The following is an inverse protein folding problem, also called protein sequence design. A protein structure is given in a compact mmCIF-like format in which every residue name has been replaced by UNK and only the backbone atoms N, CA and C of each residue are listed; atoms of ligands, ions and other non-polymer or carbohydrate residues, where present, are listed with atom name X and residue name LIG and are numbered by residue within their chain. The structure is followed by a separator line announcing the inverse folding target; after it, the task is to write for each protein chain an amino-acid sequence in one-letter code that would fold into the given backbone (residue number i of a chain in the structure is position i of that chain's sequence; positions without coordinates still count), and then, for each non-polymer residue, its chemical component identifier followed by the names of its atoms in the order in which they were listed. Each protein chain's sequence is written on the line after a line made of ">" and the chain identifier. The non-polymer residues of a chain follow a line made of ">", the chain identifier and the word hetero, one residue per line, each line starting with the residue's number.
data_IF_734145595198
#
_entry.id   IF_734145595198
#
_cell.length_a   1.000
_cell.length_b   1.000
_cell.length_c   1.000
_cell.angle_alpha   90.00
_cell.angle_beta   90.00
_cell.angle_gamma   90.00
#
_symmetry.space_group_name_H-M   'P 1'
#
loop_
_entity.id
_entity.type
_entity.pdbx_description
1 polymer ?
#
# COMPACT_ATOMS: atom_id res chain seq x y z
N UNK A 1 35.01 -16.33 41.12
CA UNK A 1 34.81 -15.31 41.15
C UNK A 1 34.76 -14.44 39.61
N UNK A 2 33.94 -14.90 38.29
CA UNK A 2 33.89 -14.40 36.73
C UNK A 2 33.17 -14.52 36.03
N UNK A 3 31.98 -14.61 36.37
CA UNK A 3 30.50 -15.17 36.11
C UNK A 3 29.41 -13.70 36.25
N UNK A 4 29.86 -12.40 36.92
CA UNK A 4 29.06 -11.93 36.66
C UNK A 4 29.10 -10.66 35.64
N UNK A 5 30.66 -10.52 35.02
CA UNK A 5 30.79 -9.41 34.03
C UNK A 5 30.24 -9.81 32.84
N UNK A 6 30.20 -10.78 32.27
CA UNK A 6 29.60 -11.22 31.02
C UNK A 6 28.12 -10.97 30.96
N UNK A 7 26.99 -11.42 32.16
CA UNK A 7 25.75 -10.99 32.09
C UNK A 7 25.50 -9.62 31.86
N UNK A 8 26.15 -9.06 32.56
CA UNK A 8 25.99 -7.16 32.64
C UNK A 8 26.27 -6.62 31.05
N UNK A 9 27.09 -7.07 30.67
CA UNK A 9 27.84 -6.82 29.26
C UNK A 9 26.72 -7.25 28.18
N UNK A 10 25.97 -8.39 28.49
CA UNK A 10 25.15 -9.07 27.62
C UNK A 10 23.53 -8.20 27.66
N UNK A 11 22.85 -7.85 29.29
CA UNK A 11 22.24 -7.01 29.35
C UNK A 11 22.28 -5.53 28.88
N UNK A 12 23.52 -5.56 29.14
CA UNK A 12 23.78 -3.65 28.02
C UNK A 12 23.26 -3.62 26.85
N UNK A 13 24.00 -4.83 26.16
CA UNK A 13 24.12 -4.99 24.42
C UNK A 13 22.38 -4.87 24.29
N UNK A 14 21.49 -5.65 24.84
CA UNK A 14 19.86 -6.12 24.73
C UNK A 14 19.29 -5.20 24.71
N UNK A 15 19.38 -4.33 25.93
CA UNK A 15 18.38 -3.04 26.51
C UNK A 15 19.15 -1.75 25.69
N UNK A 16 20.10 -2.16 24.93
CA UNK A 16 20.74 -0.74 23.66
C UNK A 16 20.06 -1.46 22.13
N UNK A 17 19.78 -2.44 21.94
CA UNK A 17 19.28 -2.79 20.82
C UNK A 17 17.89 -2.58 20.90
N UNK A 18 17.29 -3.31 22.02
CA UNK A 18 15.80 -2.90 22.36
C UNK A 18 15.07 -1.37 22.01
N UNK A 19 15.83 -0.80 23.03
CA UNK A 19 15.46 1.23 23.14
C UNK A 19 16.13 1.48 21.56
N UNK A 20 17.18 1.08 21.04
CA UNK A 20 17.36 1.35 19.42
C UNK A 20 16.43 0.70 18.14
N UNK A 21 16.26 -0.03 18.47
CA UNK A 21 14.30 -0.79 17.60
C UNK A 21 13.65 -0.15 18.18
N UNK A 22 12.88 0.20 19.34
CA UNK A 22 11.41 1.05 20.05
C UNK A 22 11.94 2.49 19.26
N UNK A 23 13.52 3.29 19.21
CA UNK A 23 13.40 4.54 19.15
C UNK A 23 13.25 4.65 17.14
N UNK A 24 14.11 3.88 16.94
CA UNK A 24 13.84 3.77 15.17
C UNK A 24 12.13 3.15 14.77
N UNK A 25 11.39 2.15 15.72
CA UNK A 25 10.11 1.98 15.65
C UNK A 25 9.38 3.53 15.73
N UNK A 26 9.54 3.67 16.73
CA UNK A 26 8.79 5.24 17.22
C UNK A 26 8.64 6.29 16.20
N UNK A 27 10.14 6.47 16.07
CA UNK A 27 10.91 7.90 14.81
C UNK A 27 9.88 7.19 13.50
N UNK A 28 10.02 6.09 13.28
CA UNK A 28 9.24 5.61 11.60
C UNK A 28 7.86 6.07 11.75
N UNK A 29 7.37 5.62 13.10
CA UNK A 29 5.46 5.97 13.04
C UNK A 29 5.24 7.30 13.27
N UNK A 30 6.29 8.61 13.57
CA UNK A 30 6.17 9.72 13.51
C UNK A 30 6.29 10.16 12.62
N UNK A 31 7.29 9.92 11.66
CA UNK A 31 7.61 10.74 10.81
C UNK A 31 6.89 10.28 9.11
N UNK A 32 6.74 9.41 9.26
CA UNK A 32 5.50 9.00 8.18
C UNK A 32 4.34 9.55 8.32
N UNK A 33 4.03 10.85 8.57
CA UNK A 33 2.75 11.37 8.76
C UNK A 33 2.17 11.03 6.56
N UNK A 34 1.85 10.14 6.79
CA UNK A 34 0.94 9.43 5.72
C UNK A 34 -0.38 11.18 5.24
N UNK A 35 0.01 11.97 4.19
CA UNK A 35 -1.07 12.63 3.98
C UNK A 35 -2.49 12.05 4.49
N UNK A 36 -3.47 12.35 5.10
CA UNK A 36 -4.65 12.07 5.36
C UNK A 36 -5.39 11.85 4.15
N UNK A 37 -6.42 10.77 4.22
CA UNK A 37 -6.46 10.35 2.75
C UNK A 37 -7.26 11.52 2.13
N UNK A 38 -7.80 12.83 2.72
CA UNK A 38 -8.68 13.95 2.39
C UNK A 38 -7.62 15.05 1.93
N UNK A 39 -6.37 14.71 1.58
CA UNK A 39 -6.02 16.47 1.51
C UNK A 39 -4.81 15.97 -0.27
N UNK A 40 -4.98 14.62 -0.85
CA UNK A 40 -4.33 14.46 -2.79
C UNK A 40 -5.39 14.94 -3.34
N UNK A 41 -5.46 16.30 -4.30
CA UNK A 41 -6.08 16.80 -5.10
C UNK A 41 -6.87 15.31 -6.05
N UNK A 42 -8.24 15.62 -6.61
CA UNK A 42 -8.47 15.08 -7.84
C UNK A 42 -7.70 14.53 -8.87
N UNK A 43 -7.16 13.66 -9.20
CA UNK A 43 -6.71 13.48 -10.67
C UNK A 43 -4.71 14.08 -10.27
N UNK A 44 -4.33 13.26 -9.05
CA UNK A 44 -2.88 14.10 -8.34
C UNK A 44 -1.81 12.63 -9.32
N UNK A 45 -0.73 13.56 -9.55
CA UNK A 45 0.28 12.41 -9.87
C UNK A 45 1.02 12.52 -8.20
N UNK A 46 1.09 11.41 -7.88
CA UNK A 46 1.83 11.01 -6.23
C UNK A 46 2.98 10.79 -6.21
N UNK A 47 4.26 11.67 -6.19
CA UNK A 47 5.10 11.20 -5.95
C UNK A 47 6.28 10.34 -4.87
N UNK A 48 7.06 9.43 -5.01
CA UNK A 48 7.30 8.45 -3.98
C UNK A 48 8.62 9.05 -3.71
N UNK A 49 9.13 9.72 -2.54
CA UNK A 49 10.31 9.49 -1.68
C UNK A 49 10.42 8.60 -0.53
N UNK A 50 10.70 7.38 -0.98
CA UNK A 50 11.24 6.54 0.27
C UNK A 50 12.55 7.14 0.97
N UNK A 51 12.55 6.47 1.81
CA UNK A 51 13.76 6.78 2.93
C UNK A 51 14.97 5.81 2.18
N UNK A 52 15.95 6.28 2.46
CA UNK A 52 17.12 5.71 1.20
C UNK A 52 17.57 4.42 2.06
N UNK A 53 17.23 4.15 3.01
CA UNK A 53 17.42 3.05 4.42
C UNK A 53 15.65 1.75 4.45
N UNK A 54 15.01 2.44 3.50
CA UNK A 54 13.65 1.47 3.30
C UNK A 54 13.57 0.44 1.95
N UNK A 55 13.97 -0.69 2.29
CA UNK A 55 14.22 -1.47 1.33
C UNK A 55 13.45 -2.95 1.42
N UNK A 56 13.09 -3.60 0.40
CA UNK A 56 12.15 -5.30 0.49
C UNK A 56 10.40 -4.52 1.12
N UNK A 57 10.27 -5.58 2.24
CA UNK A 57 8.65 -5.62 2.31
C UNK A 57 8.27 -3.99 3.01
N UNK A 58 8.53 -3.63 3.83
CA UNK A 58 8.60 -2.43 4.50
C UNK A 58 8.01 -1.34 3.82
N UNK A 59 9.07 -1.01 2.62
CA UNK A 59 8.62 0.16 1.53
C UNK A 59 7.71 -0.36 0.81
N UNK A 60 7.19 -1.16 0.48
CA UNK A 60 6.33 -2.42 -0.03
C UNK A 60 4.80 -2.02 0.54
N UNK A 61 4.97 -2.24 2.01
CA UNK A 61 3.93 -2.18 2.94
C UNK A 61 3.14 -0.83 2.93
N UNK A 62 4.60 0.58 3.05
CA UNK A 62 3.92 2.06 2.75
C UNK A 62 3.47 2.15 1.32
N UNK A 63 4.20 1.39 0.07
CA UNK A 63 3.27 2.06 -1.30
C UNK A 63 1.78 1.49 -1.03
N UNK A 64 1.45 -0.10 -0.54
CA UNK A 64 0.44 -0.84 -0.61
C UNK A 64 -0.92 0.08 0.46
N UNK A 65 -0.25 0.46 1.53
CA UNK A 65 -1.61 2.04 1.76
C UNK A 65 -1.96 2.64 0.60
N UNK A 66 -1.28 3.76 0.51
CA UNK A 66 -0.78 4.60 -0.78
C UNK A 66 -1.37 4.17 -1.95
N UNK A 67 -1.57 2.81 -2.74
CA UNK A 67 -2.02 2.48 -3.66
C UNK A 67 -3.36 2.08 -3.38
N UNK A 68 -3.91 1.42 -2.20
CA UNK A 68 -5.25 1.29 -1.38
C UNK A 68 -6.24 2.40 -1.72
N UNK A 69 -5.34 3.61 -1.23
CA UNK A 69 -6.17 4.70 -0.94
C UNK A 69 -6.75 5.53 -2.53
N UNK A 70 -5.33 4.81 -3.99
CA UNK A 70 -5.82 5.18 -4.80
C UNK A 70 -6.87 4.60 -5.46
N UNK A 71 -6.91 4.02 -5.32
CA UNK A 71 -7.65 2.43 -5.89
C UNK A 71 -9.34 2.73 -4.96
N UNK A 72 -9.56 2.99 -3.87
CA UNK A 72 -10.32 3.48 -3.26
C UNK A 72 -11.29 4.52 -3.55
N UNK A 73 -10.26 6.12 -4.12
CA UNK A 73 -10.54 7.52 -4.98
C UNK A 73 -11.04 6.83 -6.60
N UNK A 74 -10.55 6.27 -6.77
CA UNK A 74 -10.52 5.43 -8.35
C UNK A 74 -12.02 4.60 -8.20
N UNK A 75 -12.44 4.01 -7.62
CA UNK A 75 -13.60 2.77 -7.49
C UNK A 75 -14.52 3.72 -7.14
N UNK A 76 -14.38 4.73 -6.47
CA UNK A 76 -15.99 5.73 -6.53
C UNK A 76 -16.01 7.24 -6.97
N UNK A 77 -15.25 7.30 -8.32
CA UNK A 77 -15.22 8.24 -8.89
C UNK A 77 -16.38 7.48 -9.91
N UNK A 78 -17.47 8.40 -9.81
CA UNK A 78 -18.11 8.48 -11.10
C UNK A 78 -18.03 8.35 -12.79
N UNK A 79 -16.94 9.26 -13.31
CA UNK A 79 -16.03 9.11 -14.27
C UNK A 79 -15.52 7.76 -15.05
N UNK A 80 -15.12 7.04 -14.08
CA UNK A 80 -14.52 6.10 -13.50
C UNK A 80 -15.16 4.21 -13.52
N UNK A 81 -16.60 4.87 -12.86
CA UNK A 81 -17.70 4.10 -13.20
C UNK A 81 -18.34 4.16 -14.61
N UNK A 82 -18.51 4.99 -14.85
CA UNK A 82 -19.19 5.33 -16.43
C UNK A 82 -18.58 4.60 -17.52
N UNK A 83 -17.14 4.60 -17.58
CA UNK A 83 -16.22 4.16 -18.70
C UNK A 83 -16.17 2.36 -18.32
N UNK A 84 -15.94 2.25 -16.78
CA UNK A 84 -16.95 0.84 -16.53
C UNK A 84 -17.87 0.26 -17.16
N UNK A 85 -19.11 0.79 -17.37
CA UNK A 85 -20.54 0.82 -17.64
C UNK A 85 -20.34 0.65 -19.24
N UNK A 86 -19.85 1.85 -19.69
CA UNK A 86 -19.33 1.41 -21.22
C UNK A 86 -18.59 0.46 -21.87
N UNK A 87 -17.40 0.03 -21.14
CA UNK A 87 -16.56 -1.22 -21.39
C UNK A 87 -17.79 -2.26 -21.85
N UNK A 88 -18.61 -2.52 -20.53
CA UNK A 88 -19.38 -3.54 -20.34
C UNK A 88 -20.89 -3.63 -21.69
N UNK A 89 -20.68 -2.45 -21.65
CA UNK A 89 -21.69 -2.03 -22.88
C UNK A 89 -21.41 -2.30 -24.27
N UNK A 90 -20.61 -1.73 -24.32
CA UNK A 90 -19.48 -2.38 -25.54
C UNK A 90 -19.08 -3.18 -26.21
N UNK A 91 -18.87 -3.72 -24.59
CA UNK A 91 -18.99 -6.12 -24.87
C UNK A 91 -20.28 -6.56 -24.95
N UNK A 92 -20.86 -5.70 -25.18
CA UNK A 92 -22.61 -6.37 -25.17
C UNK A 92 -22.54 -7.82 -23.88
N UNK A 93 -21.71 -7.21 -22.76
CA UNK A 93 -21.93 -8.36 -21.50
C UNK A 93 -23.48 -7.88 -20.42
N UNK A 94 -23.91 -8.58 -20.08
CA UNK A 94 -24.54 -7.93 -18.56
C UNK A 94 -23.41 -7.61 -17.69
N UNK A 95 -23.47 -7.16 -16.57
CA UNK A 95 -22.41 -7.09 -15.65
C UNK A 95 -22.47 -8.31 -14.17
N UNK A 96 -23.30 -9.22 -14.39
CA UNK A 96 -23.17 -10.46 -13.54
C UNK A 96 -22.37 -11.40 -14.05
N UNK A 97 -22.00 -10.73 -15.30
CA UNK A 97 -20.96 -12.18 -16.35
C UNK A 97 -19.08 -11.65 -15.48
N UNK A 98 -18.94 -11.69 -13.84
CA UNK A 98 -17.83 -11.37 -13.92
C UNK A 98 -16.64 -11.25 -14.51
N UNK A 99 -16.37 -12.66 -14.80
CA UNK A 99 -14.98 -12.93 -15.88
C UNK A 99 -15.22 -12.32 -17.03
N UNK A 100 -16.23 -12.38 -17.70
CA UNK A 100 -16.16 -11.86 -18.87
C UNK A 100 -16.09 -10.49 -18.87
N UNK A 101 -16.39 -9.52 -17.55
CA UNK A 101 -16.43 -8.35 -17.40
C UNK A 101 -15.25 -7.91 -16.79
N UNK A 102 -14.45 -8.76 -15.96
CA UNK A 102 -12.81 -8.76 -16.03
C UNK A 102 -11.70 -9.05 -17.04
N UNK A 103 -11.96 -9.71 -18.03
CA UNK A 103 -11.68 -9.82 -19.11
C UNK A 103 -12.02 -8.46 -19.91
N UNK A 104 -12.84 -8.21 -19.79
CA UNK A 104 -13.36 -6.85 -21.19
C UNK A 104 -12.93 -5.80 -20.94
N UNK A 105 -12.36 -5.56 -19.15
CA UNK A 105 -11.47 -4.69 -18.58
C UNK A 105 -10.39 -4.56 -18.47
N UNK A 106 -9.76 -5.74 -18.65
CA UNK A 106 -8.39 -5.93 -18.85
C UNK A 106 -7.86 -5.76 -19.92
N UNK A 107 -8.88 -6.05 -21.19
CA UNK A 107 -8.31 -5.46 -22.53
C UNK A 107 -8.77 -4.26 -22.51
N UNK A 108 -9.38 -3.93 -22.23
CA UNK A 108 -9.88 -2.42 -22.69
C UNK A 108 -8.49 -1.68 -22.19
N UNK A 109 -8.18 -1.90 -20.75
CA UNK A 109 -6.85 -1.10 -20.07
C UNK A 109 -5.53 -1.11 -21.06
N UNK A 110 -5.40 -2.74 -21.22
CA UNK A 110 -3.96 -3.10 -21.50
C UNK A 110 -3.98 -1.98 -23.11
N UNK A 111 -4.91 -2.05 -24.25
CA UNK A 111 -5.17 -1.39 -25.28
C UNK A 111 -5.37 -0.27 -25.55
N UNK A 112 -5.75 0.73 -24.16
CA UNK A 112 -6.15 1.91 -24.64
C UNK A 112 -5.21 2.72 -23.80
N UNK A 113 -4.50 2.16 -22.46
CA UNK A 113 -3.39 2.96 -21.99
C UNK A 113 -1.93 2.66 -22.03
N UNK A 114 -1.35 3.70 -22.78
CA UNK A 114 0.25 3.24 -23.37
C UNK A 114 0.89 3.34 -21.97
N UNK A 115 2.09 2.12 -21.87
CA UNK A 115 2.88 1.51 -21.48
C UNK A 115 4.25 2.62 -21.20
N UNK A 116 4.19 3.74 -19.97
CA UNK A 116 5.49 4.47 -20.18
C UNK A 116 5.74 4.28 -18.41
N UNK A 117 7.22 3.78 -18.41
CA UNK A 117 8.20 3.69 -17.47
C UNK A 117 7.97 5.32 -17.07
N UNK A 118 8.24 5.31 -15.70
CA UNK A 118 8.44 6.75 -14.46
C UNK A 118 9.69 6.74 -14.59
N UNK A 119 9.78 8.78 -14.46
CA UNK A 119 11.29 9.81 -14.73
C UNK A 119 12.40 8.74 -14.18
N UNK A 120 13.12 8.94 -14.97
CA UNK A 120 14.32 8.41 -14.37
C UNK A 120 14.68 8.23 -12.98
N UNK A 121 15.10 7.29 -11.97
CA UNK A 121 15.57 7.67 -10.21
C UNK A 121 14.23 7.62 -10.08
N UNK A 122 12.82 8.39 -10.48
CA UNK A 122 12.13 8.10 -9.55
C UNK A 122 10.47 7.72 -9.74
N UNK A 123 9.93 6.95 -8.82
CA UNK A 123 8.86 6.38 -8.58
C UNK A 123 7.57 7.19 -8.45
N UNK A 124 6.56 7.13 -9.40
CA UNK A 124 5.80 7.70 -9.00
C UNK A 124 4.46 7.12 -9.34
N UNK A 125 2.91 7.23 -8.89
CA UNK A 125 2.03 6.91 -9.58
C UNK A 125 0.96 7.48 -9.35
N UNK A 126 -0.14 7.58 -10.27
CA UNK A 126 -1.10 8.08 -10.75
C UNK A 126 -2.80 7.77 -10.17
N UNK A 127 -3.69 8.48 -9.38
CA UNK A 127 -4.95 7.89 -9.55
C UNK A 127 -5.34 7.32 -10.94
N UNK A 128 -6.81 6.33 -11.04
CA UNK A 128 -7.17 6.00 -11.94
C UNK A 128 -7.66 6.78 -13.12
N UNK A 129 -8.39 7.75 -12.36
CA UNK A 129 -8.52 8.93 -13.06
C UNK A 129 -8.09 9.59 -14.37
N UNK A 130 -6.64 10.10 -13.99
CA UNK A 130 -5.77 10.61 -14.09
C UNK A 130 -4.76 9.54 -15.20
N UNK A 131 -5.02 8.55 -15.49
CA UNK A 131 -4.13 7.59 -15.85
C UNK A 131 -5.36 7.27 -17.03
N UNK A 132 -6.83 7.15 -16.87
CA UNK A 132 -8.37 6.47 -17.71
C UNK A 132 -8.45 7.58 -18.55
N UNK A 133 -8.46 9.11 -18.12
CA UNK A 133 -8.78 10.58 -19.26
C UNK A 133 -8.00 11.73 -19.13
N UNK A 134 -6.67 11.69 -18.56
CA UNK A 134 -6.01 12.59 -19.02
C UNK A 134 -4.59 11.85 -19.79
N UNK A 135 -3.49 11.32 -19.05
CA UNK A 135 -2.53 10.80 -19.46
C UNK A 135 -2.96 10.06 -20.37
N UNK A 136 -3.64 8.62 -20.43
CA UNK A 136 -3.94 7.92 -21.45
C UNK A 136 -2.65 6.79 -21.41
N UNK A 137 -1.43 7.06 -19.92
CA UNK A 137 -0.14 6.47 -19.98
C UNK A 137 0.02 6.23 -18.98
N UNK A 138 0.69 5.65 -18.03
CA UNK A 138 1.45 4.81 -17.24
C UNK A 138 2.03 3.36 -17.05
N UNK A 139 2.53 3.12 -16.07
CA UNK A 139 3.32 2.14 -15.85
C UNK A 139 2.89 1.04 -15.37
N UNK A 140 3.59 0.10 -14.70
CA UNK A 140 2.66 -1.03 -14.22
C UNK A 140 1.90 -0.86 -13.06
N UNK A 141 2.03 -0.36 -12.43
CA UNK A 141 1.48 0.29 -11.13
C UNK A 141 -0.10 1.22 -11.44
N UNK A 142 0.58 2.33 -12.08
CA UNK A 142 -0.87 3.43 -12.85
C UNK A 142 -1.48 2.05 -13.59
N UNK A 143 -1.70 1.01 -14.08
CA UNK A 143 -2.49 0.46 -14.88
C UNK A 143 -2.99 -0.89 -13.76
N UNK A 144 -2.29 -1.15 -13.25
CA UNK A 144 -3.09 -1.94 -11.91
C UNK A 144 -3.97 -1.52 -11.24
N UNK A 145 -3.71 -0.21 -10.48
CA UNK A 145 -4.84 0.56 -9.95
C UNK A 145 -6.03 1.27 -10.93
N UNK A 146 -5.60 1.07 -11.94
CA UNK A 146 -6.60 1.77 -13.25
C UNK A 146 -7.75 0.51 -13.06
N UNK A 147 -7.24 -0.85 -13.54
CA UNK A 147 -8.04 -2.09 -13.60
C UNK A 147 -8.75 -2.15 -12.37
N UNK A 148 -8.27 -2.35 -11.24
CA UNK A 148 -8.22 -2.48 -9.72
C UNK A 148 -9.14 -1.52 -9.66
N UNK A 149 -9.60 -0.12 -9.58
CA UNK A 149 -10.62 0.65 -9.93
C UNK A 149 -11.90 0.44 -10.70
N UNK A 150 -11.58 0.35 -11.44
CA UNK A 150 -12.73 -0.35 -12.94
C UNK A 150 -13.65 -1.26 -12.17
N UNK A 151 -12.50 -2.56 -11.74
CA UNK A 151 -13.49 -4.08 -11.26
C UNK A 151 -14.27 -3.49 -10.40
N UNK A 152 -13.94 -2.91 -9.35
CA UNK A 152 -14.33 -2.59 -7.92
C UNK A 152 -15.56 -1.33 -8.24
N UNK A 153 -15.58 -0.56 -9.41
CA UNK A 153 -16.48 0.42 -9.13
C UNK A 153 -17.35 -0.12 -10.07
N UNK A 154 -17.54 -1.00 -10.49
CA UNK A 154 -18.79 -2.46 -11.10
C UNK A 154 -19.32 -3.48 -10.09
N UNK A 155 -18.54 -3.25 -8.59
CA UNK A 155 -19.03 -4.22 -8.04
C UNK A 155 -18.17 -5.61 -7.89
N UNK A 156 -16.80 -5.81 -8.72
CA UNK A 156 -15.92 -6.90 -8.62
C UNK A 156 -15.22 -6.48 -7.46
N UNK A 157 -14.88 -7.41 -6.42
CA UNK A 157 -13.63 -7.29 -5.21
C UNK A 157 -12.17 -7.51 -5.82
N UNK A 158 -11.34 -6.36 -6.29
CA UNK A 158 -10.20 -6.56 -6.49
C UNK A 158 -8.65 -6.95 -5.55
N UNK A 159 -7.66 -7.01 -5.98
CA UNK A 159 -6.77 -7.03 -5.37
C UNK A 159 -5.11 -6.84 -5.97
N UNK A 160 -4.44 -5.98 -5.50
CA UNK A 160 -2.98 -5.69 -5.89
C UNK A 160 -2.16 -6.85 -5.51
N UNK A 161 -1.14 -7.05 -7.01
CA UNK A 161 -0.53 -8.14 -6.66
C UNK A 161 0.99 -7.95 -7.02
N UNK A 162 1.85 -8.09 -6.35
CA UNK A 162 3.38 -7.74 -6.21
C UNK A 162 3.87 -8.60 -6.59
N UNK A 163 4.86 -9.05 -7.70
CA UNK A 163 5.57 -9.93 -8.28
C UNK A 163 6.83 -9.74 -8.18
N UNK A 164 7.73 -10.77 -7.84
CA UNK A 164 9.13 -10.62 -8.46
C UNK A 164 9.54 -11.85 -8.83
N UNK A 165 9.96 -11.59 -10.08
CA UNK A 165 10.47 -12.88 -10.79
C UNK A 165 12.15 -13.52 -10.63
N UNK A 166 12.33 -12.82 -9.46
CA UNK A 166 13.88 -13.33 -8.81
C UNK A 166 13.58 -14.81 -7.81
N UNK A 167 14.71 -15.69 -8.72
CA UNK A 167 13.86 -17.03 -8.01
C UNK A 167 14.48 -17.06 -7.05
N UNK A 168 15.23 -16.98 -6.11
CA UNK A 168 16.06 -16.68 -5.00
C UNK A 168 15.54 -15.65 -4.18
N UNK A 169 13.92 -14.81 -4.45
CA UNK A 169 13.08 -14.04 -3.80
C UNK A 169 13.59 -14.04 -1.66
N UNK A 170 14.38 -13.19 -1.44
CA UNK A 170 13.95 -13.10 -0.01
C UNK A 170 13.07 -11.91 0.51
N UNK A 171 12.09 -11.94 1.23
CA UNK A 171 11.31 -11.26 1.75
C UNK A 171 11.78 -9.68 2.24
N UNK A 172 12.89 -9.57 2.75
CA UNK A 172 13.48 -8.96 3.61
C UNK A 172 14.38 -7.78 2.40
N UNK A 173 14.60 -8.61 1.94
CA UNK A 173 16.13 -7.91 1.23
C UNK A 173 15.82 -7.40 -0.60
N UNK A 174 14.66 -8.85 -1.36
CA UNK A 174 14.71 -9.02 -2.64
C UNK A 174 13.37 -7.26 -2.55
N UNK A 175 13.39 -7.06 -3.87
CA UNK A 175 11.79 -6.12 -4.13
C UNK A 175 11.13 -6.90 -5.34
N UNK A 176 9.82 -6.19 -5.23
CA UNK A 176 8.83 -7.00 -6.56
C UNK A 176 9.16 -5.82 -7.13
N UNK A 177 9.09 -6.22 -8.85
CA UNK A 177 9.69 -6.31 -10.17
C UNK A 177 8.61 -5.55 -11.07
N UNK A 178 7.57 -6.12 -10.56
CA UNK A 178 5.87 -6.43 -11.25
C UNK A 178 5.07 -5.94 -10.53
N UNK A 179 3.68 -5.23 -10.71
CA UNK A 179 2.26 -4.94 -10.37
C UNK A 179 1.26 -5.44 -11.16
N UNK A 180 0.14 -5.91 -11.02
CA UNK A 180 -1.26 -5.83 -11.65
C UNK A 180 -2.29 -6.24 -10.91
N UNK A 181 -3.38 -5.81 -11.58
CA UNK A 181 -4.96 -6.20 -10.18
C UNK A 181 -4.97 -7.95 -10.71
N UNK A 182 -5.63 -8.12 -9.57
CA UNK A 182 -6.39 -9.65 -9.61
C UNK A 182 -8.05 -9.04 -9.31
N UNK A 183 -9.19 -9.80 -10.02
CA UNK A 183 -10.65 -10.00 -9.66
C UNK A 183 -10.79 -11.02 -8.58
N UNK A 184 -11.66 -10.59 -7.39
CA UNK A 184 -11.74 -11.80 -7.03
C UNK A 184 -13.91 -12.74 -7.35
N UNK A 185 -13.55 -13.64 -7.77
CA UNK A 185 -15.02 -13.95 -8.44
C UNK A 185 -14.98 -15.23 -8.41
N UNK A 186 -16.06 -15.63 -7.71
CA UNK A 186 -16.58 -16.74 -6.86
C UNK A 186 -15.26 -17.41 -5.80
N UNK A 187 -14.55 -16.27 -5.26
CA UNK A 187 -13.64 -16.86 -4.19
C UNK A 187 -12.81 -17.33 -4.74
N UNK A 188 -12.28 -17.10 -5.95
CA UNK A 188 -10.75 -17.62 -6.55
C UNK A 188 -10.64 -16.10 -6.77
N UNK A 189 -9.03 -15.75 -7.18
CA UNK A 189 -8.45 -14.92 -7.42
C UNK A 189 -7.95 -15.06 -8.87
N UNK A 190 -8.35 -14.28 -9.60
CA UNK A 190 -8.40 -14.42 -11.47
C UNK A 190 -7.41 -12.90 -12.13
N UNK A 191 -6.19 -13.17 -12.35
CA UNK A 191 -4.93 -11.95 -12.67
C UNK A 191 -5.54 -11.51 -13.34
N UNK A 192 -5.41 -10.18 -13.72
CA UNK A 192 -5.29 -9.28 -14.70
C UNK A 192 -4.31 -8.71 -15.27
N UNK A 193 -3.87 -9.40 -16.05
CA UNK A 193 -2.11 -8.95 -16.80
C UNK A 193 -2.48 -8.19 -17.75
N UNK A 194 -1.87 -6.50 -17.59
CA UNK A 194 -2.09 -5.67 -18.64
C UNK A 194 -1.01 -5.27 -19.45
N UNK A 195 0.50 -5.49 -19.00
CA UNK A 195 1.70 -5.34 -19.38
C UNK A 195 2.88 -6.67 -20.23
N UNK A 196 1.72 -7.47 -20.48
CA UNK A 196 2.19 -8.91 -21.23
C UNK A 196 1.28 -8.75 -22.35
N UNK A 197 1.63 -8.52 -23.68
CA UNK A 197 0.71 -8.29 -24.69
C UNK A 197 0.01 -9.45 -24.78
N UNK A 198 -1.16 -8.92 -25.32
CA UNK A 198 -2.09 -10.58 -25.67
C UNK A 198 -2.10 -11.58 -24.55
N UNK A 199 -2.16 -11.28 -23.15
CA UNK A 199 -1.97 -11.64 -22.26
C UNK A 199 -3.96 -12.19 -21.52
N UNK A 200 -4.09 -13.45 -21.61
CA UNK A 200 -5.26 -14.00 -21.48
C UNK A 200 -5.59 -13.66 -20.53
N UNK A 201 -7.24 -13.47 -19.79
CA UNK A 201 -7.84 -13.46 -18.37
C UNK A 201 -7.06 -14.52 -17.91
N UNK A 202 -6.66 -14.25 -16.37
CA UNK A 202 -5.52 -15.09 -15.79
C UNK A 202 -3.95 -16.22 -15.67
N UNK A 203 -3.57 -15.12 -16.50
CA UNK A 203 -2.10 -15.19 -16.99
C UNK A 203 -1.19 -15.02 -15.67
N UNK A 204 -0.97 -16.50 -15.57
CA UNK A 204 0.19 -16.55 -14.61
C UNK A 204 1.75 -16.56 -15.06
N UNK A 205 2.24 -15.74 -14.36
CA UNK A 205 3.80 -15.09 -14.51
C UNK A 205 4.12 -16.44 -13.64
N UNK A 206 5.79 -16.59 -13.80
CA UNK A 206 6.60 -17.86 -13.15
C UNK A 206 7.43 -16.70 -12.02
N UNK A 207 7.26 -16.85 -10.75
CA UNK A 207 7.60 -15.93 -9.76
C UNK A 207 8.56 -16.50 -8.46
N UNK A 208 9.30 -16.33 -8.04
CA UNK A 208 9.98 -16.53 -6.64
C UNK A 208 8.97 -16.15 -5.47
N UNK A 209 8.42 -14.97 -5.69
CA UNK A 209 8.21 -13.75 -4.36
C UNK A 209 6.79 -13.27 -5.13
N UNK A 210 5.77 -13.16 -4.27
CA UNK A 210 4.52 -12.91 -4.37
C UNK A 210 4.04 -11.98 -3.03
N UNK A 211 3.28 -10.70 -3.49
CA UNK A 211 2.77 -10.08 -1.89
C UNK A 211 1.16 -9.27 -2.56
N UNK A 212 0.17 -10.06 -1.66
CA UNK A 212 -1.03 -9.81 -2.30
C UNK A 212 -1.79 -8.27 -1.44
N UNK A 213 -2.22 -7.23 -1.76
CA UNK A 213 -2.83 -6.23 -1.23
C UNK A 213 -4.35 -6.33 -1.31
N UNK A 214 -4.66 -7.01 0.01
CA UNK A 214 -6.38 -6.93 -0.37
C UNK A 214 -6.93 -5.51 -0.45
N UNK A 215 -7.97 -5.14 -1.50
CA UNK A 215 -8.36 -3.79 -1.88
C UNK A 215 -9.98 -4.27 -0.82
N UNK A 216 -10.60 -5.35 -0.67
CA UNK A 216 -12.03 -5.37 -0.16
C UNK A 216 -12.10 -4.86 1.49
N UNK A 217 -10.43 -4.82 1.86
CA UNK A 217 -10.79 -4.03 3.51
C UNK A 217 -10.92 -2.50 3.26
N UNK A 218 -11.77 -1.73 3.70
CA UNK A 218 -11.62 -0.28 3.76
C UNK A 218 -10.13 -0.02 4.20
N UNK A 219 -9.14 1.00 3.93
CA UNK A 219 -8.21 1.72 4.75
C UNK A 219 -8.96 1.83 6.25
N UNK A 220 -8.53 1.42 7.01
CA UNK A 220 -9.33 1.71 8.59
C UNK A 220 -8.81 2.98 8.56
N UNK A 221 -9.38 4.55 9.02
CA UNK A 221 -8.51 4.91 9.91
C UNK A 221 -8.22 3.94 10.94
N UNK A 222 -7.16 4.08 11.41
CA UNK A 222 -6.57 2.98 12.31
C UNK A 222 -7.34 2.79 13.83
N UNK A 223 -7.85 1.93 14.39
CA UNK A 223 -8.83 1.37 15.77
C UNK A 223 -7.87 0.06 15.46
N UNK A 224 -6.38 0.08 15.76
CA UNK A 224 -5.31 -0.91 16.34
C UNK A 224 -6.35 -1.60 17.30
N UNK A 225 -6.91 -2.40 17.20
CA UNK A 225 -7.25 -3.69 18.38
C UNK A 225 -5.94 -4.12 18.48
N UNK A 226 -5.08 -3.99 18.99
CA UNK A 226 -4.38 -5.31 19.33
C UNK A 226 -4.97 -6.16 20.76
N UNK A 227 -5.65 -7.41 20.41
CA UNK A 227 -5.71 -8.36 21.22
C UNK A 227 -4.70 -8.96 22.44
N UNK A 228 -4.11 -8.68 23.27
CA UNK A 228 -2.97 -8.32 24.13
C UNK A 228 -3.85 -9.57 24.88
N UNK A 229 -3.18 -10.72 25.17
CA UNK A 229 -3.01 -12.01 26.00
C UNK A 229 -3.73 -11.30 27.27
N UNK A 230 -4.12 -11.55 28.35
CA UNK A 230 -5.06 -11.37 29.52
C UNK A 230 -4.31 -10.74 30.89
N UNK A 231 -2.55 -11.74 30.78
CA UNK A 231 -1.67 -11.73 31.96
C UNK A 231 -1.49 -9.77 31.58
N UNK A 232 -1.09 -9.41 31.24
CA UNK A 232 -0.80 -8.07 31.41
C UNK A 232 -1.47 -6.65 32.02
N UNK A 233 -2.08 -7.00 32.90
CA UNK A 233 -3.13 -6.47 33.67
C UNK A 233 -2.80 -5.65 34.82
N UNK A 234 -1.78 -6.71 35.80
CA UNK A 234 -1.14 -6.35 36.81
C UNK A 234 -0.16 -5.60 36.99
N UNK A 235 -0.03 -4.47 36.73
CA UNK A 235 0.54 -3.43 37.56
C UNK A 235 0.39 -1.97 37.44
N UNK A 236 -0.01 -1.03 38.70
CA UNK A 236 -0.51 0.25 38.44
C UNK A 236 0.58 1.07 38.18
N UNK A 237 0.48 1.90 38.00
CA UNK A 237 1.67 3.23 37.33
C UNK A 237 1.96 3.71 38.87
N UNK A 238 3.24 3.86 39.29
CA UNK A 238 3.88 4.86 39.78
C UNK A 238 4.24 6.30 39.08
N UNK A 239 3.96 7.49 40.00
CA UNK A 239 4.97 8.66 39.38
C UNK A 239 6.05 8.78 39.11
N UNK A 240 6.66 8.82 38.36
CA UNK A 240 8.41 9.48 37.96
C UNK A 240 8.48 10.79 38.22
N UNK A 241 9.54 11.01 39.11
CA UNK A 241 9.55 12.77 39.50
C UNK A 241 10.46 13.33 38.28
N UNK A 242 10.08 14.89 37.99
CA UNK A 242 11.27 15.31 37.31
C UNK A 242 10.99 15.96 35.71
N UNK A 243 9.73 16.50 35.81
CA UNK A 243 9.37 17.12 34.44
C UNK A 243 8.32 18.32 35.44
N UNK A 244 9.43 19.60 35.82
CA UNK A 244 8.71 20.98 35.91
C UNK A 244 9.20 21.83 35.24
N UNK A 245 8.64 22.76 34.17
CA UNK A 245 9.39 23.56 33.25
C UNK A 245 8.80 23.71 32.08
N UNK A 246 7.70 24.84 32.18
CA UNK A 246 7.09 25.28 30.75
C UNK A 246 5.47 25.49 31.06
N UNK A 247 4.75 25.87 32.68
CA UNK A 247 3.93 27.07 32.38
C UNK A 247 4.89 28.36 32.68
N UNK A 248 4.02 29.58 32.66
CA UNK A 248 4.31 30.70 33.30
C UNK A 248 5.61 31.34 33.03
N UNK A 249 5.73 31.72 31.70
CA UNK A 249 6.07 33.23 30.51
C UNK A 249 4.84 34.19 31.30
N UNK A 250 4.68 34.83 32.46
CA UNK A 250 3.91 35.58 32.40
C UNK A 250 3.68 35.90 33.92
N UNK A 251 4.31 37.15 34.35
CA UNK A 251 4.60 37.61 35.65
C UNK A 251 5.29 37.78 36.78
N UNK A 252 5.63 39.41 35.96
CA UNK A 252 7.03 40.09 37.46
C UNK A 252 6.21 40.27 38.76
N UNK A 253 6.92 40.18 39.84
CA UNK A 253 6.95 40.77 40.90
C UNK A 253 8.03 40.81 42.52
N UNK A 254 8.90 41.72 42.47
CA UNK A 254 9.57 41.40 43.74
C UNK A 254 8.92 42.27 45.05
N UNK A 255 9.06 40.85 45.61
CA UNK A 255 9.23 41.44 47.21
C UNK A 255 9.72 40.23 48.07
#
# INVERSE_FOLDING_TARGET
>A
MAVSDGLKALALLAVGTAVGVAVHYGLTQGMVRHPTIEAVPKGAVIHKNFPPWATGRLAEEILGDDIKAAVYRGKNDPDVRLLAIDIIRSARLDGRQYADVAAAIQSWVRDNILYVSDPVRTEIFQEARYTLFVSKAGDCDDQAIAVASLLMAVGIPAKIILLSMDPNFNTRTSRFTHVFAAAEISGKEIWCETIVPNAALDYRHQHGGLMRIDMSTPALPAKKEIEATPDAMNNPCLPVPGFQGLADLCGLAWA
#
